data_IF_749989094196
#
_entry.id   IF_749989094196
#
_cell.length_a   1.000
_cell.length_b   1.000
_cell.length_c   1.000
_cell.angle_alpha   90.00
_cell.angle_beta   90.00
_cell.angle_gamma   90.00
#
_symmetry.space_group_name_H-M   'P 1'
#
loop_
_entity.id
_entity.type
_entity.pdbx_description
1 polymer ?
#
# COMPACT_ATOMS: atom_id res chain seq x y z
N UNK A 1 20.51 -0.30 10.62
CA UNK A 1 20.46 1.09 10.55
C UNK A 1 19.04 1.33 10.59
N UNK A 2 18.32 2.12 11.37
CA UNK A 2 16.82 2.44 11.43
C UNK A 2 16.55 3.74 10.83
N UNK A 3 15.49 3.17 9.97
CA UNK A 3 15.40 4.44 9.29
C UNK A 3 14.16 5.17 9.39
N UNK A 4 14.30 6.22 9.96
CA UNK A 4 13.16 7.26 10.74
C UNK A 4 12.44 8.06 9.17
N UNK A 5 12.98 8.04 8.19
CA UNK A 5 12.66 8.72 6.72
C UNK A 5 11.69 7.68 5.50
N UNK A 6 11.77 6.51 6.54
CA UNK A 6 10.79 5.75 5.57
C UNK A 6 9.81 5.90 5.36
N UNK A 7 9.58 6.10 3.98
CA UNK A 7 8.03 5.82 3.03
C UNK A 7 7.83 4.99 2.52
N UNK A 8 6.88 4.15 2.61
CA UNK A 8 6.39 3.04 1.79
C UNK A 8 5.54 2.12 2.28
N UNK A 9 5.29 0.50 1.81
CA UNK A 9 5.15 -0.73 2.73
C UNK A 9 6.28 -1.53 3.35
N UNK A 10 5.79 -1.86 4.68
CA UNK A 10 6.72 -2.61 5.38
C UNK A 10 5.31 -3.63 5.70
N UNK A 11 6.50 -4.89 6.31
CA UNK A 11 5.59 -5.95 6.98
C UNK A 11 6.25 -6.51 8.16
N UNK A 12 4.66 -7.26 8.84
CA UNK A 12 5.43 -8.02 10.09
C UNK A 12 5.02 -9.25 9.79
N UNK A 13 4.35 -9.91 10.94
CA UNK A 13 3.53 -11.15 11.13
C UNK A 13 2.20 -10.85 11.06
N UNK A 14 1.82 -10.01 11.31
CA UNK A 14 0.39 -9.05 11.30
C UNK A 14 -0.10 -8.83 9.98
N UNK A 15 1.00 -8.42 8.57
CA UNK A 15 0.71 -7.95 7.55
C UNK A 15 1.44 -7.01 7.14
N UNK A 16 1.20 -6.31 5.75
CA UNK A 16 1.83 -5.03 5.30
C UNK A 16 0.78 -3.59 5.31
N UNK A 17 1.60 -2.89 6.62
CA UNK A 17 1.02 -1.53 6.75
C UNK A 17 2.35 -0.49 5.86
N UNK A 18 1.56 0.61 5.68
CA UNK A 18 1.93 2.01 4.81
C UNK A 18 2.27 2.87 5.97
N UNK A 19 3.93 3.25 5.70
CA UNK A 19 4.57 3.95 6.69
C UNK A 19 4.62 5.34 6.07
N UNK A 20 5.02 6.24 6.66
CA UNK A 20 5.20 7.85 6.36
C UNK A 20 5.81 8.21 6.91
N UNK A 21 7.30 8.86 6.83
CA UNK A 21 8.04 9.18 7.58
C UNK A 21 8.46 8.41 9.13
N UNK A 22 8.56 6.91 8.55
CA UNK A 22 8.92 6.18 10.04
C UNK A 22 7.88 5.70 10.97
N UNK A 23 6.76 6.22 10.25
CA UNK A 23 5.44 5.85 11.37
C UNK A 23 4.49 5.16 10.82
N UNK A 24 3.46 4.50 10.86
CA UNK A 24 2.30 3.55 10.35
C UNK A 24 1.47 4.62 10.50
N UNK A 25 0.75 4.93 9.61
CA UNK A 25 -0.20 6.14 8.47
C UNK A 25 -1.48 5.06 8.31
N UNK A 26 -2.36 4.78 9.79
CA UNK A 26 -3.58 4.69 9.44
C UNK A 26 -4.54 5.53 8.59
N UNK A 27 -4.14 6.61 8.58
CA UNK A 27 -5.28 7.50 7.55
C UNK A 27 -5.16 7.13 6.17
N UNK A 28 -3.83 6.29 5.81
CA UNK A 28 -3.70 6.50 4.38
C UNK A 28 -4.68 5.59 3.53
N UNK A 29 -5.25 6.01 2.79
CA UNK A 29 -6.41 4.62 1.67
C UNK A 29 -5.74 5.36 0.00
N UNK A 30 -4.95 4.33 -0.96
CA UNK A 30 -4.78 4.44 -2.08
C UNK A 30 -3.96 3.20 -2.33
N UNK A 31 -3.14 3.75 -3.42
CA UNK A 31 -2.62 2.84 -3.79
C UNK A 31 -0.86 3.08 -3.33
N UNK A 32 -0.49 2.46 -2.75
CA UNK A 32 1.46 1.75 -2.63
C UNK A 32 1.92 1.01 -3.01
N UNK A 33 3.54 0.87 -3.09
CA UNK A 33 4.19 -0.25 -3.71
C UNK A 33 5.63 -0.46 -2.72
N UNK A 34 6.09 -2.05 -2.93
CA UNK A 34 7.16 -1.96 -2.53
C UNK A 34 7.53 -2.86 -3.57
N UNK A 35 9.02 -3.64 -3.54
CA UNK A 35 9.08 -4.51 -4.78
C UNK A 35 8.96 -5.67 -5.00
N UNK A 36 7.40 -6.06 -4.64
CA UNK A 36 6.62 -6.80 -5.28
C UNK A 36 5.75 -6.17 -6.13
N UNK A 37 5.06 -4.76 -5.95
CA UNK A 37 4.38 -4.00 -6.94
C UNK A 37 3.53 -3.29 -6.01
N UNK A 38 2.56 -2.83 -6.89
CA UNK A 38 1.93 -2.27 -6.65
C UNK A 38 -0.15 -2.70 -5.77
N UNK A 39 0.27 -2.25 -4.63
CA UNK A 39 -0.92 -2.45 -3.52
C UNK A 39 -1.99 -1.65 -3.26
N UNK A 40 -3.24 -2.20 -2.97
CA UNK A 40 -4.24 -1.24 -2.24
C UNK A 40 -4.50 -1.43 -1.12
N UNK A 41 -4.22 0.10 -0.39
CA UNK A 41 -4.11 0.17 1.01
C UNK A 41 -4.99 0.59 1.58
N UNK A 42 -6.41 0.29 2.02
CA UNK A 42 -7.37 0.63 3.17
C UNK A 42 -6.94 0.72 4.51
N UNK A 43 -6.80 1.85 5.17
CA UNK A 43 -6.96 2.41 6.55
C UNK A 43 -4.96 1.92 6.99
N UNK A 44 -4.14 2.20 6.23
CA UNK A 44 -2.59 1.69 6.38
C UNK A 44 -2.33 0.90 6.54
N UNK A 45 -3.28 -0.57 6.00
CA UNK A 45 -3.11 -1.66 5.78
C UNK A 45 -3.54 -2.48 4.62
N UNK A 46 -2.67 -3.23 4.12
CA UNK A 46 -3.02 -3.75 2.57
C UNK A 46 -4.32 -4.42 2.91
N UNK A 47 -5.19 -4.10 1.66
CA UNK A 47 -6.76 -5.14 1.75
C UNK A 47 -6.58 -5.89 1.07
N UNK A 48 -6.27 -7.57 0.96
CA UNK A 48 -5.96 -8.58 -0.03
C UNK A 48 -7.66 -9.02 -0.62
N UNK A 49 -8.01 -8.55 0.12
CA UNK A 49 -9.98 -8.65 -0.58
C UNK A 49 -10.11 -7.39 -1.47
N UNK A 50 -9.96 -6.09 -1.85
CA UNK A 50 -10.08 -5.80 -2.35
C UNK A 50 -9.70 -6.13 -4.36
N UNK A 51 -11.09 -5.85 -4.75
CA UNK A 51 -11.23 -5.91 -6.17
C UNK A 51 -11.99 -5.02 -6.90
N UNK A 52 -11.14 -4.28 -7.84
CA UNK A 52 -12.01 -3.26 -8.31
C UNK A 52 -10.86 -1.93 -9.49
N UNK A 53 -11.28 -0.78 -9.51
CA UNK A 53 -10.34 0.13 -9.72
C UNK A 53 -10.39 1.13 -8.92
N UNK A 54 -9.11 1.39 -9.20
CA UNK A 54 -8.26 2.96 -8.25
C UNK A 54 -7.63 3.43 -8.91
N UNK A 55 -8.06 4.88 -8.39
CA UNK A 55 -7.85 5.88 -9.65
C UNK A 55 -6.48 6.86 -8.28
N UNK A 56 -4.91 7.59 -8.67
CA UNK A 56 -4.50 8.41 -8.54
C UNK A 56 -3.90 9.39 -9.44
N UNK A 57 -3.52 10.23 -9.72
CA UNK A 57 -2.85 11.35 -9.88
C UNK A 57 -1.92 11.36 -11.07
N UNK A 58 -1.80 9.59 -11.54
CA UNK A 58 -1.09 8.94 -12.45
C UNK A 58 -1.92 7.84 -13.45
N UNK A 59 -3.44 8.01 -13.40
CA UNK A 59 -4.54 7.12 -13.75
C UNK A 59 -5.01 5.95 -13.13
N UNK A 60 -5.92 5.51 -13.73
CA UNK A 60 -6.81 4.26 -13.28
C UNK A 60 -6.05 2.84 -13.29
N UNK A 61 -6.00 2.18 -12.13
CA UNK A 61 -5.19 1.02 -12.17
C UNK A 61 -6.43 -0.28 -11.78
N UNK A 62 -6.62 -1.75 -12.40
CA UNK A 62 -6.92 -2.51 -12.14
C UNK A 62 -6.27 -3.15 -11.01
N UNK A 63 -7.07 -3.23 -9.89
CA UNK A 63 -6.85 -4.27 -9.13
C UNK A 63 -7.76 -5.42 -8.55
N UNK A 64 -6.30 -6.73 -8.75
CA UNK A 64 -7.36 -7.97 -8.13
C UNK A 64 -6.43 -8.72 -7.17
N UNK A 65 -7.18 -8.85 -5.87
CA UNK A 65 -7.00 -9.57 -4.95
C UNK A 65 -6.07 -8.41 -4.04
N UNK A 66 -6.17 -7.33 -3.80
CA UNK A 66 -5.57 -6.10 -3.62
C UNK A 66 -4.30 -5.86 -4.25
N UNK A 67 -3.98 -6.39 -5.18
CA UNK A 67 -2.51 -6.04 -5.79
C UNK A 67 -2.83 -5.28 -7.55
N UNK A 68 -2.28 -4.46 -7.75
CA UNK A 68 -2.31 -4.54 -9.27
C UNK A 68 -1.75 -5.16 -10.44
N UNK A 69 -2.89 -5.29 -11.64
CA UNK A 69 -2.50 -5.80 -12.63
C UNK A 69 -2.33 -5.09 -13.87
N UNK A 70 -1.78 -5.33 -14.67
CA UNK A 70 -1.21 -5.05 -16.24
C UNK A 70 -1.53 -5.80 -17.31
#
# INVERSE_FOLDING_TARGET
>A
MLDWGYTGLANNESGWFYVNNGVVDWSYTGLANNEYGWFYVNNGIIDWNYTGTVSNEYGTWNVINGQVVF
#
